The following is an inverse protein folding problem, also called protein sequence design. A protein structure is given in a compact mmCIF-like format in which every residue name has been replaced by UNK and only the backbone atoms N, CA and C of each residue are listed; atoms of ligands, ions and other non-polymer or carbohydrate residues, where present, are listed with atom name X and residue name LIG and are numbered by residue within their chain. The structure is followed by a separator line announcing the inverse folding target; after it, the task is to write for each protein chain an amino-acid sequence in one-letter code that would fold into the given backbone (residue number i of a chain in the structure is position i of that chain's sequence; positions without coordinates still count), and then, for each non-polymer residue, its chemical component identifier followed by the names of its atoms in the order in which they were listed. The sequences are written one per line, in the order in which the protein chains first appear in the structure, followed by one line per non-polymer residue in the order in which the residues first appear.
data_IF_775394130481
#
_entry.id   IF_775394130481
#
_cell.length_a   1.000
_cell.length_b   1.000
_cell.length_c   1.000
_cell.angle_alpha   90.00
_cell.angle_beta   90.00
_cell.angle_gamma   90.00
#
_symmetry.space_group_name_H-M   'P 1'
#
loop_
_entity.id
_entity.type
_entity.pdbx_description
1 polymer ?
#
# COMPACT_ATOMS: atom_id res chain seq x y z
N UNK A 1 -13.07 -16.51 -19.80
CA UNK A 1 -13.32 -16.32 -18.26
C UNK A 1 -12.03 -16.38 -17.30
N UNK A 2 -11.09 -17.40 -17.70
CA UNK A 2 -9.58 -17.18 -17.24
C UNK A 2 -8.79 -15.68 -17.56
N UNK A 3 -8.96 -15.14 -18.40
CA UNK A 3 -8.34 -13.99 -18.38
C UNK A 3 -9.11 -12.64 -17.91
N UNK A 4 -10.53 -12.97 -17.61
CA UNK A 4 -11.25 -11.78 -16.92
C UNK A 4 -10.90 -11.82 -15.37
N UNK A 5 -10.44 -13.04 -14.52
CA UNK A 5 -9.64 -13.06 -13.04
C UNK A 5 -8.58 -12.28 -13.07
N UNK A 6 -7.63 -13.03 -14.02
CA UNK A 6 -5.80 -11.87 -14.37
C UNK A 6 -6.36 -10.29 -13.98
N UNK A 7 -7.91 -9.87 -14.66
CA UNK A 7 -7.84 -8.43 -15.23
C UNK A 7 -8.20 -7.76 -13.90
N UNK A 8 -9.45 -8.67 -12.84
CA UNK A 8 -9.62 -8.23 -11.80
C UNK A 8 -8.41 -8.19 -10.79
N UNK A 9 -7.55 -9.43 -10.69
CA UNK A 9 -6.54 -9.36 -9.57
C UNK A 9 -5.66 -8.47 -9.76
N UNK A 10 -5.05 -8.24 -11.61
CA UNK A 10 -4.28 -6.76 -11.24
C UNK A 10 -4.71 -6.18 -11.32
N UNK A 11 -6.19 -5.29 -11.48
CA UNK A 11 -6.84 -4.20 -11.31
C UNK A 11 -6.96 -3.91 -9.72
N UNK A 12 -6.90 -4.82 -9.02
CA UNK A 12 -6.68 -4.88 -7.52
C UNK A 12 -5.60 -4.48 -7.24
N UNK A 13 -4.76 -5.35 -7.45
CA UNK A 13 -3.07 -4.64 -7.37
C UNK A 13 -3.11 -3.30 -7.11
N UNK A 14 -3.53 -2.68 -9.12
CA UNK A 14 -3.21 -1.32 -8.85
C UNK A 14 -4.08 -0.74 -8.07
N UNK A 15 -5.37 -1.08 -7.87
CA UNK A 15 -6.31 -0.10 -6.84
C UNK A 15 -5.76 0.26 -5.56
N UNK A 16 -4.90 -0.65 -5.39
CA UNK A 16 -4.58 -1.13 -3.76
C UNK A 16 -3.23 0.41 -3.91
N UNK A 17 -2.82 -0.06 -4.62
CA UNK A 17 -1.66 0.85 -5.12
C UNK A 17 -1.54 2.69 -4.80
N UNK A 18 -2.92 2.67 -5.57
CA UNK A 18 -3.59 3.69 -5.30
C UNK A 18 -4.32 4.42 -3.77
N UNK A 19 -4.71 3.26 -3.24
CA UNK A 19 -5.03 3.35 -1.86
C UNK A 19 -4.01 3.93 -1.00
N UNK A 20 -2.58 3.33 -1.46
CA UNK A 20 -1.23 3.41 -0.70
C UNK A 20 -0.92 4.93 -0.85
N UNK A 21 -1.10 5.22 -2.13
CA UNK A 21 -0.42 6.87 -2.31
C UNK A 21 -1.14 7.62 -1.88
N UNK A 22 -2.61 7.53 -1.92
CA UNK A 22 -3.52 8.68 -1.22
C UNK A 22 -3.38 8.40 0.63
N UNK A 23 -3.29 7.25 0.57
CA UNK A 23 -2.57 7.17 2.84
C UNK A 23 -1.88 8.11 2.82
N UNK A 24 -0.24 7.36 2.33
CA UNK A 24 0.61 8.48 1.97
C UNK A 24 0.52 10.39 2.29
N UNK A 25 0.12 10.49 1.28
CA UNK A 25 -0.19 11.85 1.34
C UNK A 25 -1.10 12.86 2.53
N UNK A 26 -1.99 11.16 3.13
CA UNK A 26 -2.86 11.73 4.49
C UNK A 26 -1.91 11.48 5.61
N UNK A 27 -0.87 10.89 5.09
CA UNK A 27 0.03 10.21 6.92
C UNK A 27 1.03 11.12 6.91
N UNK A 28 2.10 11.36 5.97
CA UNK A 28 3.04 12.19 5.93
C UNK A 28 3.22 13.60 6.28
N UNK A 29 4.06 14.19 6.65
CA UNK A 29 4.44 15.53 7.32
C UNK A 29 4.78 16.40 5.67
N UNK A 30 3.52 17.01 4.74
CA UNK A 30 3.77 17.49 4.24
C UNK A 30 4.41 19.04 3.99
N UNK A 31 4.23 19.59 5.27
CA UNK A 31 5.33 20.62 5.69
C UNK A 31 6.78 20.50 6.03
N UNK A 32 8.02 21.20 5.11
CA UNK A 32 9.04 21.20 5.51
C UNK A 32 9.26 21.49 7.10
N UNK A 33 9.53 20.89 7.68
CA UNK A 33 10.14 21.23 9.47
C UNK A 33 11.60 21.50 9.95
N UNK A 34 11.73 22.57 10.16
CA UNK A 34 13.00 22.77 10.24
C UNK A 34 13.49 22.17 11.66
N UNK A 35 15.11 21.32 11.52
CA UNK A 35 15.33 20.62 12.97
C UNK A 35 15.22 19.47 13.00
N UNK A 36 14.66 18.60 11.96
CA UNK A 36 13.89 17.50 11.96
C UNK A 36 14.94 16.05 12.46
N UNK A 37 15.88 16.01 12.23
CA UNK A 37 17.21 15.49 12.65
C UNK A 37 18.01 15.48 13.75
N UNK A 38 17.03 16.61 14.67
CA UNK A 38 17.16 16.77 16.71
C UNK A 38 16.44 16.90 16.63
N UNK A 39 15.06 16.25 16.27
CA UNK A 39 13.73 15.55 17.36
C UNK A 39 14.30 13.97 17.58
N UNK A 40 13.93 13.85 19.07
CA UNK A 40 13.48 12.64 19.60
C UNK A 40 12.36 11.67 18.61
N UNK A 41 12.22 10.15 18.43
CA UNK A 41 11.28 9.54 17.58
C UNK A 41 9.60 9.98 18.24
N UNK A 42 10.17 9.97 19.26
CA UNK A 42 8.36 10.20 20.13
C UNK A 42 8.11 11.84 19.94
N UNK A 43 8.58 13.03 19.49
CA UNK A 43 8.44 14.56 19.23
C UNK A 43 8.37 14.19 17.45
N UNK A 44 9.14 13.38 16.83
CA UNK A 44 8.67 13.12 15.49
C UNK A 44 7.61 12.66 14.99
N UNK A 45 6.74 11.70 16.19
CA UNK A 45 5.65 11.02 15.92
C UNK A 45 4.84 11.63 16.28
N UNK A 46 4.74 12.56 17.70
CA UNK A 46 3.46 13.72 17.70
C UNK A 46 3.76 15.18 16.93
N UNK A 47 4.47 15.23 16.37
CA UNK A 47 4.77 16.39 15.01
C UNK A 47 4.11 15.64 14.28
N UNK A 48 4.31 14.84 13.37
CA UNK A 48 3.49 13.83 12.32
C UNK A 48 2.16 13.85 12.87
N UNK A 49 1.41 13.67 14.12
CA UNK A 49 0.01 13.39 14.36
C UNK A 49 -0.29 14.83 14.19
N UNK A 50 0.42 15.86 14.34
CA UNK A 50 -0.29 17.39 14.53
C UNK A 50 -0.15 17.77 12.84
N UNK A 51 0.81 17.90 11.85
CA UNK A 51 0.84 18.18 10.88
C UNK A 51 0.45 17.42 9.03
N UNK A 52 0.52 16.28 9.82
CA UNK A 52 -0.31 15.30 8.90
C UNK A 52 -1.74 15.52 8.84
N UNK A 53 -2.05 15.57 7.11
CA UNK A 53 -3.36 15.93 6.50
C UNK A 53 -4.27 15.04 7.25
N UNK A 54 -4.66 13.78 7.36
CA UNK A 54 -5.67 13.46 8.56
C UNK A 54 -4.51 12.00 8.51
N UNK A 55 -3.57 12.20 10.11
CA UNK A 55 -3.21 10.59 10.47
C UNK A 55 -3.45 9.48 10.66
N UNK A 56 -4.71 9.20 11.40
CA UNK A 56 -5.69 8.49 11.62
C UNK A 56 -5.69 7.22 10.54
N UNK A 57 -6.52 7.87 9.58
CA UNK A 57 -6.72 8.30 8.60
C UNK A 57 -6.32 7.75 7.19
N UNK A 58 -4.82 8.15 7.16
CA UNK A 58 -3.67 7.49 6.11
C UNK A 58 -3.40 6.69 6.69
N UNK A 59 -2.91 6.38 7.71
CA UNK A 59 -2.38 5.24 8.79
C UNK A 59 -3.36 4.05 8.17
N UNK A 60 -4.83 4.15 8.71
CA UNK A 60 -5.67 3.02 7.93
C UNK A 60 -5.37 2.33 6.70
N UNK A 61 -5.88 3.91 5.82
CA UNK A 61 -5.71 3.51 4.50
C UNK A 61 -4.16 2.54 3.82
N UNK A 62 -3.08 3.79 4.41
CA UNK A 62 -1.17 2.44 4.35
C UNK A 62 -1.64 1.16 4.80
N UNK A 63 -2.46 1.10 6.01
CA UNK A 63 -2.37 -0.57 6.08
C UNK A 63 -3.28 -1.43 5.47
N UNK A 64 -4.61 -0.91 5.17
CA UNK A 64 -5.07 -1.71 4.24
C UNK A 64 -4.77 -1.78 2.57
N UNK A 65 -4.41 -0.69 1.83
CA UNK A 65 -3.78 -0.82 1.03
C UNK A 65 -2.10 -2.13 0.67
N UNK A 66 -1.49 -1.52 1.73
CA UNK A 66 -0.30 -3.17 1.99
C UNK A 66 -1.31 -4.56 2.18
N UNK A 67 -2.05 -4.30 2.93
CA UNK A 67 -2.52 -5.67 2.97
C UNK A 67 -3.49 -6.40 1.60
N UNK A 68 -4.08 -5.52 1.19
CA UNK A 68 -5.17 -5.40 0.20
C UNK A 68 -3.82 -5.86 -1.26
N UNK A 69 -2.93 -5.45 -1.38
CA UNK A 69 -1.51 -5.33 -2.35
C UNK A 69 -1.41 -6.63 -2.49
N UNK A 70 -0.77 -7.18 -0.99
CA UNK A 70 -0.05 -8.35 -0.53
C UNK A 70 -1.22 -9.30 -0.92
N UNK A 71 -2.38 -9.60 -0.85
CA UNK A 71 -3.51 -10.33 -1.15
C UNK A 71 -3.11 -10.63 -2.79
N UNK A 72 -3.59 -9.50 -3.40
CA UNK A 72 -3.48 -9.87 -4.93
C UNK A 72 -2.37 -10.01 -5.66
N UNK A 73 -1.06 -10.15 -4.67
CA UNK A 73 0.33 -10.06 -5.12
C UNK A 73 0.37 -11.48 -5.24
N UNK A 74 0.16 -11.79 -4.32
CA UNK A 74 0.02 -13.18 -3.68
C UNK A 74 -1.20 -14.18 -4.18
N UNK A 75 -2.04 -13.85 -4.63
CA UNK A 75 -2.78 -14.65 -5.40
C UNK A 75 -2.37 -14.82 -6.87
N UNK A 76 -1.95 -13.34 -7.41
CA UNK A 76 -1.09 -13.76 -8.93
C UNK A 76 0.11 -14.63 -9.00
N UNK A 77 1.18 -14.23 -8.14
CA UNK A 77 2.22 -15.33 -7.45
C UNK A 77 1.55 -17.15 -7.81
N UNK A 78 0.99 -17.37 -6.34
CA UNK A 78 0.02 -18.56 -6.66
C UNK A 78 -0.35 -19.40 -8.03
N UNK A 79 -1.31 -18.21 -8.35
CA UNK A 79 -1.43 -18.89 -9.69
C UNK A 79 -0.80 -19.08 -10.94
N UNK A 80 0.51 -18.38 -11.21
CA UNK A 80 1.19 -18.40 -12.07
C UNK A 80 2.09 -19.93 -11.57
N UNK A 81 2.73 -19.88 -10.40
CA UNK A 81 2.76 -20.96 -9.60
C UNK A 81 2.42 -22.30 -10.00
N UNK A 82 1.33 -22.07 -10.23
CA UNK A 82 0.17 -23.47 -10.18
C UNK A 82 0.14 -23.84 -11.82
N UNK A 83 -0.13 -22.81 -12.15
CA UNK A 83 -0.43 -23.17 -13.90
C UNK A 83 1.23 -23.39 -14.46
N UNK A 84 2.41 -22.74 -13.86
CA UNK A 84 3.45 -23.77 -14.25
C UNK A 84 3.92 -24.98 -13.86
N UNK A 85 3.49 -25.02 -12.37
CA UNK A 85 3.56 -26.85 -12.17
C UNK A 85 2.51 -27.92 -12.57
N UNK A 86 1.47 -26.91 -12.98
CA UNK A 86 0.68 -28.16 -13.98
C UNK A 86 0.99 -28.28 -15.28
N UNK A 87 2.12 -27.83 -15.86
CA UNK A 87 2.50 -28.26 -16.92
C UNK A 87 1.46 -27.31 -18.26
N UNK A 88 0.88 -26.66 -17.57
CA UNK A 88 0.17 -25.64 -18.49
C UNK A 88 0.88 -24.46 -19.23
N UNK A 89 1.78 -24.35 -20.04
CA UNK A 89 2.42 -23.31 -20.44
C UNK A 89 1.85 -22.69 -21.50
N UNK A 90 1.11 -21.41 -21.20
CA UNK A 90 0.19 -20.69 -22.12
C UNK A 90 0.39 -21.34 -24.00
#
# INVERSE_FOLDING_TARGET
MKNQINTYLFSGAVFSLGIIVIGYFLWTILIPIQDLDMMSDAELYRVQQEVALNYPLGRFMLYLGFFLFTIFTFALLFKWIYLRLKGTDY
#
